data_IF_162228440092
#
_entry.id   IF_162228440092
#
_cell.length_a   1.000
_cell.length_b   1.000
_cell.length_c   1.000
_cell.angle_alpha   90.00
_cell.angle_beta   90.00
_cell.angle_gamma   90.00
#
_symmetry.space_group_name_H-M   'P 1'
#
loop_
_entity.id
_entity.type
_entity.pdbx_description
1 polymer ?
#
# COMPACT_ATOMS: atom_id res chain seq x y z
N UNK A 1 -7.41 26.86 -1.39
CA UNK A 1 -8.25 25.33 -1.75
C UNK A 1 -7.13 24.14 -0.86
N UNK A 2 -7.47 23.87 0.29
CA UNK A 2 -6.71 22.79 0.30
C UNK A 2 -6.18 21.74 -0.51
N UNK A 3 -5.74 21.23 -1.14
CA UNK A 3 -5.12 20.22 -1.85
C UNK A 3 -6.13 18.91 -1.84
N UNK A 4 -6.31 18.59 -0.73
CA UNK A 4 -7.32 16.78 -0.05
C UNK A 4 -8.28 17.58 -0.08
N UNK A 5 -9.28 19.03 0.15
CA UNK A 5 -10.55 19.18 0.44
C UNK A 5 -11.03 18.27 2.14
N UNK A 6 -10.27 18.45 3.16
CA UNK A 6 -10.03 18.38 4.39
C UNK A 6 -9.97 16.67 4.83
N UNK A 7 -9.72 16.49 3.82
CA UNK A 7 -9.34 14.18 3.80
C UNK A 7 -8.56 14.30 5.17
N UNK A 8 -9.06 13.16 6.20
CA UNK A 8 -8.17 12.83 7.52
C UNK A 8 -8.04 11.28 6.66
N UNK A 9 -6.69 11.10 7.56
CA UNK A 9 -5.44 10.38 7.42
C UNK A 9 -5.63 9.65 8.43
N UNK A 10 -5.11 8.03 8.33
CA UNK A 10 -4.75 7.70 9.64
C UNK A 10 -3.03 7.46 9.80
N UNK A 11 -2.68 7.92 10.78
CA UNK A 11 -1.67 8.20 11.16
C UNK A 11 -0.76 7.53 12.19
N UNK A 12 0.51 7.52 12.35
CA UNK A 12 1.65 6.68 13.63
C UNK A 12 2.68 7.85 13.64
N UNK A 13 2.79 8.16 14.83
CA UNK A 13 4.49 9.00 15.32
C UNK A 13 5.34 8.39 14.59
N UNK A 14 6.01 8.87 14.21
CA UNK A 14 7.63 8.31 13.39
C UNK A 14 8.31 7.35 14.72
N UNK A 15 7.96 7.67 16.33
CA UNK A 15 8.74 7.37 17.40
C UNK A 15 8.31 6.28 17.91
N UNK A 16 6.70 5.63 17.48
CA UNK A 16 6.30 4.23 17.32
C UNK A 16 6.49 3.53 16.30
N UNK A 17 7.30 4.04 15.35
CA UNK A 17 8.03 2.75 14.16
C UNK A 17 9.26 2.60 14.73
N UNK A 18 9.96 4.01 15.19
CA UNK A 18 11.30 3.99 15.71
C UNK A 18 11.20 2.72 16.53
N UNK A 19 10.74 2.86 17.45
CA UNK A 19 10.18 1.82 18.91
C UNK A 19 10.02 0.55 18.68
N UNK A 20 9.65 0.53 17.67
CA UNK A 20 9.89 -0.98 16.91
C UNK A 20 10.90 -1.49 16.49
N UNK A 21 11.09 -0.68 15.80
CA UNK A 21 12.79 -1.21 14.85
C UNK A 21 12.56 -0.46 13.40
N UNK A 22 13.17 1.25 13.44
CA UNK A 22 13.08 1.85 12.31
C UNK A 22 14.01 1.05 11.44
N UNK A 23 13.77 1.14 10.27
CA UNK A 23 14.20 0.64 8.81
C UNK A 23 14.27 0.96 7.58
N UNK A 24 15.15 0.77 6.53
CA UNK A 24 14.60 1.39 5.29
C UNK A 24 14.75 0.23 4.38
N UNK A 25 13.68 0.45 3.53
CA UNK A 25 13.30 -1.11 2.51
C UNK A 25 12.42 -1.78 3.28
N UNK A 26 12.08 -3.22 3.20
CA UNK A 26 11.35 -4.30 3.49
C UNK A 26 11.34 -4.64 4.74
N UNK A 27 10.15 -4.92 5.56
CA UNK A 27 10.09 -6.08 6.55
C UNK A 27 9.47 -7.04 6.70
N UNK A 28 9.62 -8.37 6.73
CA UNK A 28 8.65 -9.61 6.74
C UNK A 28 8.06 -9.96 8.24
N UNK A 29 8.27 -9.14 9.14
CA UNK A 29 7.73 -9.55 10.16
C UNK A 29 6.58 -8.47 10.51
N UNK A 30 5.53 -7.96 9.71
CA UNK A 30 4.25 -6.94 9.98
C UNK A 30 3.63 -6.74 11.49
N UNK A 31 3.58 -8.18 11.73
CA UNK A 31 2.79 -8.53 12.84
C UNK A 31 3.18 -7.17 14.12
N UNK A 32 4.37 -7.35 14.66
CA UNK A 32 5.11 -6.24 15.27
C UNK A 32 4.63 -5.55 15.39
N UNK A 33 4.95 -4.65 14.09
CA UNK A 33 4.43 -3.40 13.75
C UNK A 33 2.90 -2.90 13.85
N UNK A 34 1.66 -3.66 13.47
CA UNK A 34 0.90 -3.65 13.41
C UNK A 34 0.09 -3.32 14.32
N UNK A 35 1.04 -4.58 15.46
CA UNK A 35 0.07 -4.47 16.79
C UNK A 35 0.56 -3.28 17.41
N UNK A 36 1.92 -2.54 17.62
CA UNK A 36 2.63 -1.84 18.07
C UNK A 36 1.49 -0.42 17.25
N UNK A 37 1.33 -0.48 15.86
CA UNK A 37 0.64 0.84 15.93
C UNK A 37 -0.76 1.28 16.43
N UNK A 38 -1.59 0.14 16.06
CA UNK A 38 -2.88 -0.10 15.91
C UNK A 38 -3.26 0.06 17.82
N UNK A 39 -2.24 -0.02 18.86
CA UNK A 39 -2.52 -0.06 20.75
C UNK A 39 -3.15 1.46 20.71
N UNK A 40 -4.00 1.55 21.69
CA UNK A 40 -5.03 2.44 21.99
C UNK A 40 -4.00 3.41 21.99
N UNK A 41 -4.28 5.13 21.48
CA UNK A 41 -3.52 5.99 21.46
C UNK A 41 -2.71 5.98 21.10
N UNK A 42 -2.09 5.20 20.05
CA UNK A 42 -0.80 5.09 19.20
C UNK A 42 -1.11 6.23 17.46
N UNK A 43 -1.84 5.06 17.44
CA UNK A 43 -2.45 5.93 16.12
C UNK A 43 -3.84 6.82 16.12
N UNK A 44 -3.58 7.85 15.16
CA UNK A 44 -5.08 8.77 15.17
C UNK A 44 -5.24 9.38 13.92
N UNK A 45 -6.50 9.84 13.60
CA UNK A 45 -6.67 10.20 12.45
C UNK A 45 -6.58 12.00 12.31
N UNK A 46 -5.83 12.16 11.43
CA UNK A 46 -4.62 13.79 11.04
C UNK A 46 -5.20 14.10 9.68
N UNK A 47 -5.53 15.60 9.52
CA UNK A 47 -5.91 16.36 8.03
C UNK A 47 -4.49 16.43 7.30
N UNK A 48 -4.86 15.34 5.78
CA UNK A 48 -3.63 15.08 5.27
C UNK A 48 -2.99 16.02 4.65
N UNK A 49 -3.34 17.35 4.41
CA UNK A 49 -2.18 18.35 4.48
C UNK A 49 -1.07 18.45 5.22
N UNK A 50 -1.80 18.56 6.57
CA UNK A 50 -0.67 18.48 7.48
C UNK A 50 0.14 17.46 7.39
N UNK A 51 -0.41 15.85 7.22
CA UNK A 51 0.60 14.76 7.65
C UNK A 51 1.14 14.95 5.80
N UNK A 52 1.01 15.31 5.25
CA UNK A 52 1.80 15.27 4.05
C UNK A 52 3.31 16.71 4.38
N UNK A 53 2.98 16.88 5.42
CA UNK A 53 4.29 17.96 5.60
C UNK A 53 4.90 17.97 7.08
N UNK A 54 4.27 16.48 7.76
CA UNK A 54 5.04 16.25 9.44
C UNK A 54 5.46 14.96 8.92
N UNK A 55 7.18 15.37 9.21
CA UNK A 55 7.80 13.89 8.85
C UNK A 55 7.95 13.36 10.16
N UNK A 56 7.65 13.74 11.36
CA UNK A 56 7.24 13.23 13.05
C UNK A 56 5.90 11.78 12.58
N UNK A 57 5.65 11.95 11.47
CA UNK A 57 4.27 11.05 11.61
C UNK A 57 4.81 9.90 10.55
N UNK A 58 3.79 9.00 10.34
CA UNK A 58 3.78 8.27 9.00
C UNK A 58 2.48 7.96 9.09
N UNK A 59 2.08 8.09 7.36
CA UNK A 59 0.63 8.04 7.21
C UNK A 59 0.77 6.65 6.91
N UNK A 60 -0.47 5.39 7.12
CA UNK A 60 -0.42 4.43 6.93
C UNK A 60 -1.21 3.88 6.06
N UNK A 61 -0.58 3.30 4.73
CA UNK A 61 -1.37 2.80 3.36
C UNK A 61 -1.28 1.03 3.63
N UNK A 62 -2.89 0.95 3.28
CA UNK A 62 -2.54 -0.32 3.01
C UNK A 62 -2.14 -0.69 1.68
N UNK A 63 -1.54 -1.33 1.75
CA UNK A 63 -0.47 -1.96 -0.02
C UNK A 63 -1.41 -3.70 -0.25
N UNK A 64 -1.93 -3.83 -1.14
CA UNK A 64 -2.22 -5.47 -1.40
C UNK A 64 -1.61 -5.40 -2.52
N UNK A 65 -1.05 -6.51 -2.47
CA UNK A 65 -0.15 -7.81 -3.57
C UNK A 65 -1.44 -8.23 -3.97
N UNK A 66 -1.60 -8.94 -5.06
CA UNK A 66 -2.36 -9.77 -5.39
C UNK A 66 -1.59 -11.07 -6.64
N UNK A 67 -1.66 -12.37 -6.24
CA UNK A 67 -1.17 -13.17 -6.29
C UNK A 67 -1.59 -14.63 -6.92
N UNK A 68 -1.72 -14.99 -8.30
CA UNK A 68 -2.53 -15.92 -8.87
C UNK A 68 -0.86 -17.40 -8.89
N UNK A 69 -1.24 -18.22 -8.92
CA UNK A 69 -0.06 -19.52 -9.13
C UNK A 69 1.48 -19.30 -9.93
N UNK A 70 1.84 -18.20 -8.49
CA UNK A 70 3.43 -17.37 -8.73
C UNK A 70 3.73 -16.25 -9.43
N UNK A 71 2.59 -15.83 -10.08
CA UNK A 71 2.46 -14.70 -10.85
C UNK A 71 2.05 -13.71 -9.86
N UNK A 72 2.37 -12.28 -10.36
CA UNK A 72 2.03 -11.29 -9.55
C UNK A 72 1.00 -10.33 -10.21
N UNK A 73 -0.35 -9.81 -9.85
CA UNK A 73 -1.22 -8.56 -10.32
C UNK A 73 -0.28 -7.17 -10.79
N UNK A 74 -0.13 -6.83 -11.43
CA UNK A 74 0.41 -5.51 -12.41
C UNK A 74 -0.02 -4.89 -13.44
N UNK A 75 0.35 -3.38 -12.89
CA UNK A 75 -1.05 -2.20 -13.60
C UNK A 75 0.32 -1.25 -14.01
N UNK A 76 -0.07 -0.55 -15.20
CA UNK A 76 0.37 0.23 -15.82
C UNK A 76 -0.18 2.00 -15.47
N UNK A 77 0.26 2.94 -14.42
CA UNK A 77 -0.85 3.95 -14.28
C UNK A 77 -0.85 5.12 -15.93
N UNK A 78 -2.16 5.40 -15.91
CA UNK A 78 -2.03 6.38 -17.07
C UNK A 78 -2.23 7.52 -16.72
N UNK A 79 -1.98 8.78 -17.90
CA UNK A 79 -1.69 10.00 -17.56
C UNK A 79 -3.10 10.76 -16.71
N UNK A 80 -4.03 9.97 -16.51
CA UNK A 80 -5.66 10.30 -15.77
C UNK A 80 -5.59 9.80 -14.21
N UNK A 81 -4.47 9.69 -13.62
CA UNK A 81 -4.03 9.45 -12.47
C UNK A 81 -4.00 10.74 -11.76
N UNK A 82 -4.29 11.38 -10.46
CA UNK A 82 -3.74 12.01 -9.76
C UNK A 82 -2.15 12.39 -9.14
N UNK A 83 -1.73 11.33 -9.66
CA UNK A 83 -0.23 11.41 -9.42
C UNK A 83 0.32 11.54 -10.34
N UNK A 84 1.17 12.81 -10.78
CA UNK A 84 1.42 12.70 -12.32
C UNK A 84 2.88 11.97 -12.17
N UNK A 85 3.74 11.89 -11.31
CA UNK A 85 5.00 11.29 -10.84
C UNK A 85 4.96 9.82 -11.13
N UNK A 86 3.80 9.17 -11.38
CA UNK A 86 3.83 7.49 -11.70
C UNK A 86 3.35 7.43 -12.86
N UNK A 87 3.33 8.59 -13.75
CA UNK A 87 3.07 7.99 -15.31
C UNK A 87 3.69 7.12 -15.89
N UNK A 88 3.28 6.30 -16.82
CA UNK A 88 4.00 5.24 -16.99
C UNK A 88 4.79 4.61 -16.32
N UNK A 89 4.58 4.64 -15.29
CA UNK A 89 5.24 3.64 -14.03
C UNK A 89 4.01 2.10 -14.29
N UNK A 90 5.11 1.25 -13.65
CA UNK A 90 4.41 -0.38 -12.80
C UNK A 90 3.89 -0.06 -11.64
N UNK A 91 2.99 -0.66 -11.66
CA UNK A 91 2.30 -0.71 -9.82
C UNK A 91 2.17 -2.09 -9.93
N UNK A 92 2.26 -2.69 -8.23
CA UNK A 92 2.05 -3.77 -7.94
C UNK A 92 0.76 -4.03 -6.99
N UNK A 93 1.21 -2.46 -6.08
CA UNK A 93 0.28 -2.18 -5.14
C UNK A 93 -1.35 -1.79 -5.15
N UNK A 94 -2.21 -2.51 -4.93
CA UNK A 94 -3.58 -2.02 -5.19
C UNK A 94 -3.91 -1.38 -3.34
N UNK A 95 -4.63 -0.17 -3.14
CA UNK A 95 -4.71 0.27 -2.04
C UNK A 95 -5.08 2.05 -2.07
N UNK A 96 -4.48 2.31 -0.19
CA UNK A 96 -4.65 3.66 -0.28
C UNK A 96 -4.61 4.42 1.36
N UNK A 97 -5.32 5.18 1.63
CA UNK A 97 -4.80 5.90 2.96
C UNK A 97 -6.44 5.68 3.94
N UNK A 98 -6.15 4.87 5.26
CA UNK A 98 -7.02 4.57 5.64
C UNK A 98 -8.04 6.08 6.46
N UNK A 99 -8.89 6.23 6.22
CA UNK A 99 -9.83 7.52 6.80
C UNK A 99 -11.27 7.05 7.19
N UNK A 100 -11.35 8.32 8.09
CA UNK A 100 -12.69 8.31 8.87
C UNK A 100 -14.13 7.41 8.83
N UNK A 101 -13.91 7.27 7.19
CA UNK A 101 -15.11 6.32 6.89
C UNK A 101 -15.44 5.28 7.38
N UNK A 102 -14.25 4.29 7.39
CA UNK A 102 -13.73 3.03 7.47
C UNK A 102 -14.04 2.49 9.18
N UNK A 103 -14.03 3.59 10.03
CA UNK A 103 -14.47 3.75 11.43
C UNK A 103 -13.77 4.91 11.66
N UNK A 104 -14.00 5.22 13.14
CA UNK A 104 -13.95 5.84 13.69
C UNK A 104 -12.75 5.59 15.08
N UNK A 105 -12.33 4.39 15.52
CA UNK A 105 -11.47 3.66 16.20
C UNK A 105 -10.72 3.44 15.54
N UNK A 106 -9.01 4.05 16.07
CA UNK A 106 -8.41 3.99 15.37
C UNK A 106 -7.78 2.66 15.95
N UNK A 107 -7.82 1.68 15.62
CA UNK A 107 -7.75 -0.14 15.99
C UNK A 107 -7.81 -1.16 14.68
N UNK A 108 -7.26 -1.89 14.62
CA UNK A 108 -7.35 -3.09 13.74
C UNK A 108 -8.63 -3.24 12.90
N UNK A 109 -9.58 -2.99 13.28
CA UNK A 109 -10.66 -3.37 12.53
C UNK A 109 -11.26 -2.29 11.63
N UNK A 110 -10.92 -1.09 12.12
CA UNK A 110 -11.12 0.38 10.96
C UNK A 110 -10.07 0.13 9.95
N UNK A 111 -8.60 -0.12 10.02
CA UNK A 111 -7.49 -0.26 9.62
C UNK A 111 -8.05 -1.48 8.29
N UNK A 112 -8.48 -2.72 8.66
CA UNK A 112 -9.36 -3.92 7.90
C UNK A 112 -9.82 -3.09 7.39
N UNK A 113 -10.93 -2.49 7.18
CA UNK A 113 -12.45 -2.08 6.90
C UNK A 113 -11.96 -0.99 5.61
N UNK A 114 -10.66 -0.15 5.90
CA UNK A 114 -9.84 0.58 5.10
C UNK A 114 -9.45 -0.28 3.83
N UNK A 115 -8.61 -1.56 4.53
CA UNK A 115 -7.75 -2.06 3.28
C UNK A 115 -8.67 -2.69 2.53
N UNK A 116 -10.13 -3.55 3.01
CA UNK A 116 -11.46 -3.79 2.09
C UNK A 116 -12.22 -2.99 1.23
N UNK A 117 -11.84 -1.00 1.58
CA UNK A 117 -12.60 -0.72 0.45
C UNK A 117 -11.84 -0.08 -0.33
N UNK A 118 -9.98 -0.07 -0.19
CA UNK A 118 -9.66 0.83 -1.29
C UNK A 118 -9.26 -0.57 -2.30
N UNK A 119 -9.40 -1.37 -1.61
CA UNK A 119 -9.10 -2.71 -2.59
C UNK A 119 -10.60 -2.77 -3.35
N UNK A 120 -11.78 -2.74 -3.53
CA UNK A 120 -13.28 -2.57 -4.02
C UNK A 120 -13.63 -1.36 -4.85
N UNK A 121 -13.12 -0.41 -4.21
CA UNK A 121 -12.81 0.84 -5.15
C UNK A 121 -11.94 1.19 -6.74
N UNK A 122 -10.48 0.15 -6.50
CA UNK A 122 -9.39 0.24 -7.35
C UNK A 122 -9.84 -1.29 -8.32
N UNK A 123 -10.58 -2.11 -7.77
CA UNK A 123 -10.43 -4.05 -8.72
C UNK A 123 -12.14 -4.68 -8.29
N UNK A 124 -11.97 -5.41 -8.91
CA UNK A 124 -13.14 -6.29 -8.68
C UNK A 124 -12.35 -7.57 -8.95
N UNK A 125 -12.44 -8.62 -7.88
CA UNK A 125 -11.61 -10.18 -8.73
C UNK A 125 -12.88 -11.01 -8.89
N UNK A 126 -12.69 -12.67 -9.07
CA UNK A 126 -13.71 -13.27 -9.44
C UNK A 126 -13.28 -14.65 -8.35
N UNK A 127 -14.29 -15.40 -7.55
CA UNK A 127 -13.15 -16.49 -6.43
C UNK A 127 -13.33 -15.82 -5.46
N UNK A 128 -12.08 -17.24 -4.55
CA UNK A 128 -11.66 -16.58 -2.90
C UNK A 128 -10.37 -16.15 -3.55
N UNK A 129 -10.06 -15.57 -2.32
CA UNK A 129 -8.47 -14.89 -1.87
C UNK A 129 -8.33 -15.37 -0.76
N UNK A 130 -7.37 -16.16 -0.84
CA UNK A 130 -6.57 -15.97 1.13
C UNK A 130 -5.62 -14.85 1.43
N UNK A 131 -5.75 -13.96 2.08
CA UNK A 131 -5.49 -13.14 2.63
C UNK A 131 -4.46 -13.46 3.63
N UNK A 132 -3.23 -12.46 3.57
CA UNK A 132 -2.30 -12.84 4.86
C UNK A 132 -1.61 -11.41 4.60
N UNK A 133 -1.07 -10.94 5.86
CA UNK A 133 -0.18 -9.82 6.29
C UNK A 133 1.03 -10.61 6.36
N UNK A 134 1.72 -9.22 4.91
CA UNK A 134 2.92 -9.97 4.49
C UNK A 134 4.43 -9.18 4.47
N UNK A 135 4.21 -7.87 5.08
CA UNK A 135 5.59 -7.13 5.23
C UNK A 135 5.19 -5.87 5.48
N UNK A 136 5.62 -4.56 6.01
CA UNK A 136 6.00 -3.67 6.13
C UNK A 136 6.95 -2.87 5.37
N UNK A 137 6.71 -1.87 4.34
CA UNK A 137 7.72 -0.81 3.82
C UNK A 137 7.78 0.15 4.22
N UNK A 138 8.85 0.90 4.33
CA UNK A 138 9.29 2.28 4.24
C UNK A 138 10.51 2.30 3.71
N UNK A 139 10.46 4.00 2.97
CA UNK A 139 11.18 3.83 1.99
C UNK A 139 11.31 5.63 2.40
N UNK A 140 12.36 6.32 3.05
CA UNK A 140 13.09 7.53 3.46
C UNK A 140 13.61 8.32 2.60
N UNK A 141 14.17 7.60 1.06
CA UNK A 141 15.20 8.11 0.22
C UNK A 141 13.81 9.05 -0.43
N UNK A 142 13.03 9.47 -0.42
CA UNK A 142 12.11 10.40 -1.05
C UNK A 142 10.89 10.89 0.23
N UNK A 143 10.64 12.38 -0.44
CA UNK A 143 9.57 13.32 0.59
C UNK A 143 8.36 12.85 0.75
N UNK A 144 7.77 11.81 -0.64
CA UNK A 144 6.48 11.20 -0.40
C UNK A 144 6.92 9.61 0.57
N UNK A 145 7.51 9.05 0.60
CA UNK A 145 7.57 7.85 1.56
C UNK A 145 8.49 8.56 3.05
N UNK A 146 9.10 9.44 3.03
CA UNK A 146 9.22 9.97 4.28
C UNK A 146 8.08 9.79 5.17
N UNK A 147 6.95 9.98 4.28
CA UNK A 147 5.78 10.67 5.83
C UNK A 147 4.74 9.29 5.43
N UNK A 148 5.21 7.89 4.69
CA UNK A 148 3.82 7.11 3.86
C UNK A 148 4.84 5.76 5.02
N UNK A 149 4.29 4.75 5.54
CA UNK A 149 4.41 3.53 5.43
C UNK A 149 3.48 2.54 4.89
N UNK A 150 3.84 1.35 4.29
CA UNK A 150 2.65 0.78 3.83
C UNK A 150 3.42 -0.82 4.64
N UNK A 151 1.91 -0.79 5.18
CA UNK A 151 1.48 -2.07 4.98
C UNK A 151 0.85 -3.11 4.10
N UNK A 152 1.53 -3.96 4.06
CA UNK A 152 1.53 -5.07 2.67
C UNK A 152 0.94 -5.84 2.89
N UNK A 153 -0.22 -6.37 2.55
CA UNK A 153 -0.90 -7.62 2.49
C UNK A 153 -1.15 -8.35 1.06
N UNK A 154 -0.85 -9.70 0.93
CA UNK A 154 -0.70 -10.66 0.25
C UNK A 154 -1.97 -10.98 0.07
N UNK A 155 -2.56 -10.98 -0.97
CA UNK A 155 -3.87 -12.06 -1.82
C UNK A 155 -3.65 -13.21 -2.82
N UNK A 156 -3.31 -14.30 -1.97
CA UNK A 156 -3.65 -15.63 -3.14
C UNK A 156 -5.06 -15.91 -3.79
N UNK A 157 -5.27 -15.59 -5.13
CA UNK A 157 -6.93 -15.60 -5.82
C UNK A 157 -6.59 -17.33 -6.53
N UNK A 158 -7.23 -17.59 -6.46
CA UNK A 158 -7.79 -19.05 -7.11
C UNK A 158 -8.13 -18.92 -8.21
N UNK A 159 -8.32 -17.67 -8.98
CA UNK A 159 -9.06 -16.85 -10.10
C UNK A 159 -7.45 -15.77 -10.85
N UNK A 160 -7.69 -16.12 -12.01
CA UNK A 160 -7.02 -14.82 -12.58
C UNK A 160 -8.18 -13.88 -13.10
N UNK A 161 -9.44 -13.65 -12.96
CA UNK A 161 -10.25 -12.77 -13.38
C UNK A 161 -10.80 -11.58 -12.47
N UNK A 162 -9.58 -10.76 -12.67
CA UNK A 162 -9.41 -9.54 -12.12
C UNK A 162 -10.10 -7.89 -12.85
N UNK A 163 -10.40 -7.34 -13.01
CA UNK A 163 -11.17 -6.20 -13.41
C UNK A 163 -10.75 -4.90 -12.79
N UNK A 164 -10.47 -3.59 -13.50
CA UNK A 164 -9.90 -2.92 -13.01
C UNK A 164 -11.40 -1.63 -13.17
N UNK A 165 -11.98 -1.19 -11.54
CA UNK A 165 -12.91 -0.49 -10.98
C UNK A 165 -12.27 1.36 -12.07
N UNK A 166 -11.09 1.61 -11.33
CA UNK A 166 -10.67 2.83 -12.10
C UNK A 166 -9.98 2.99 -13.01
N UNK A 167 -10.33 4.12 -14.20
CA UNK A 167 -9.79 4.12 -15.21
C UNK A 167 -8.43 4.63 -15.43
N UNK A 168 -7.40 4.52 -14.22
CA UNK A 168 -6.42 5.23 -14.04
C UNK A 168 -5.09 4.01 -13.75
N UNK A 169 -5.99 2.51 -13.97
CA UNK A 169 -5.27 1.23 -13.72
C UNK A 169 -5.27 0.77 -15.74
N UNK A 170 -4.33 0.90 -16.34
CA UNK A 170 -4.26 0.45 -18.09
C UNK A 170 -3.43 -1.06 -17.35
N UNK A 171 -3.09 -1.95 -18.49
CA UNK A 171 -2.80 -3.04 -18.39
C UNK A 171 -2.56 -3.52 -17.37
N UNK A 172 -3.93 -3.71 -16.46
CA UNK A 172 -3.93 -4.79 -15.77
C UNK A 172 -3.44 -6.07 -15.92
N UNK A 173 -2.96 -7.13 -15.58
CA UNK A 173 -3.32 -8.30 -15.23
C UNK A 173 -1.76 -9.11 -14.95
N UNK A 174 -1.92 -10.35 -14.76
CA UNK A 174 -0.96 -10.52 -14.18
C UNK A 174 0.15 -11.11 -14.84
N UNK A 175 1.48 -11.11 -14.10
CA UNK A 175 2.85 -11.04 -15.27
C UNK A 175 3.43 -12.19 -14.33
N UNK A 176 4.60 -12.59 -14.25
CA UNK A 176 5.56 -13.51 -14.46
C UNK A 176 6.62 -12.98 -13.61
N UNK A 177 6.96 -13.04 -12.12
CA UNK A 177 8.00 -12.92 -11.35
C UNK A 177 9.34 -12.33 -11.83
N UNK A 178 9.89 -13.25 -12.82
CA UNK A 178 10.95 -13.00 -13.90
C UNK A 178 10.81 -11.79 -14.58
N UNK A 179 9.70 -11.40 -15.41
CA UNK A 179 9.59 -10.38 -16.38
C UNK A 179 9.38 -8.98 -15.56
N UNK A 180 8.91 -8.97 -14.03
CA UNK A 180 8.94 -8.09 -13.35
C UNK A 180 10.19 -7.70 -12.76
N UNK A 181 11.02 -8.50 -12.55
CA UNK A 181 12.03 -8.31 -12.02
C UNK A 181 13.63 -8.35 -12.87
N UNK A 182 12.63 -8.39 -14.05
CA UNK A 182 14.12 -8.31 -15.54
C UNK A 182 13.46 -6.85 -16.71
N UNK A 183 12.57 -6.82 -17.36
CA UNK A 183 12.45 -6.15 -18.77
C UNK A 183 11.49 -5.12 -17.71
N UNK A 184 10.68 -5.12 -16.93
CA UNK A 184 9.89 -4.14 -16.35
C UNK A 184 10.16 -3.52 -14.94
N UNK A 185 11.72 -4.23 -14.24
CA UNK A 185 11.93 -3.35 -13.20
C UNK A 185 12.23 -2.16 -13.08
N UNK A 186 13.06 -1.84 -14.03
CA UNK A 186 13.32 -0.28 -14.11
C UNK A 186 12.20 0.95 -14.20
N UNK A 187 10.87 0.62 -14.74
CA UNK A 187 10.01 0.75 -14.94
C UNK A 187 8.73 0.79 -13.47
N UNK A 188 9.22 -0.22 -12.50
CA UNK A 188 8.65 -0.08 -11.28
C UNK A 188 8.35 0.50 -10.44
N UNK A 189 7.87 1.41 -10.03
CA UNK A 189 7.31 2.29 -8.86
C UNK A 189 8.13 1.58 -7.54
N UNK A 190 8.74 2.57 -6.91
CA UNK A 190 10.09 2.51 -5.78
C UNK A 190 9.15 0.83 -5.29
N UNK A 191 7.94 1.17 -4.21
CA UNK A 191 7.67 0.23 -3.06
C UNK A 191 7.13 -0.98 -4.09
N UNK A 192 6.74 -1.04 -5.47
CA UNK A 192 6.78 -2.26 -6.25
C UNK A 192 7.73 -2.95 -6.48
N UNK A 193 9.21 -2.64 -6.48
CA UNK A 193 10.67 -2.88 -6.97
C UNK A 193 10.45 -3.53 -6.04
N UNK A 194 10.49 -2.79 -4.53
CA UNK A 194 10.66 -3.42 -2.81
C UNK A 194 10.10 -4.95 -2.91
N UNK A 195 8.85 -4.58 -3.12
CA UNK A 195 7.72 -5.98 -3.06
C UNK A 195 8.54 -7.17 -4.07
N UNK A 196 8.94 -6.52 -5.42
CA UNK A 196 9.67 -8.01 -6.21
C UNK A 196 10.91 -8.07 -5.81
N UNK A 197 11.37 -7.49 -5.07
CA UNK A 197 12.88 -8.18 -4.45
C UNK A 197 12.56 -8.62 -3.14
N UNK A 198 11.41 -8.37 -2.58
CA UNK A 198 10.96 -9.37 -1.32
C UNK A 198 10.11 -10.93 -1.93
N UNK A 199 9.87 -10.59 -2.89
CA UNK A 199 9.21 -11.99 -3.54
C UNK A 199 10.57 -12.99 -3.78
N UNK A 200 11.31 -12.74 -4.99
CA UNK A 200 12.22 -13.07 -4.98
C UNK A 200 13.24 -14.56 -4.03
N UNK A 201 12.92 -13.66 -2.91
CA UNK A 201 13.69 -14.36 -1.77
C UNK A 201 13.17 -15.22 -0.98
N UNK A 202 12.08 -15.59 -1.80
CA UNK A 202 11.20 -17.13 -1.43
C UNK A 202 11.41 -18.27 -2.46
#
# INVERSE_FOLDING_TARGET
>A
MSRYNGEQVLVVPRAAFEAVGAFNGVRLNPQDYLNAFLKPGVAHFMDRELAEQSPEFKQLIAYAIFCHKGRVLAYSRTAKGNETRLHDKWSLGIGGHINPIDGLAENLSTYLAGVEREIREEITFSGSACQQLYAVINDDTNEVGSVHLGIVHRFDLDSEEVCANEKALANLGFRDLEELAGPLYEKLETWSAICVDALQQK
#
